data_IF_982634197190
#
_entry.id   IF_982634197190
#
_cell.length_a   1.000
_cell.length_b   1.000
_cell.length_c   1.000
_cell.angle_alpha   90.00
_cell.angle_beta   90.00
_cell.angle_gamma   90.00
#
_symmetry.space_group_name_H-M   'P 1'
#
loop_
_entity.id
_entity.type
_entity.pdbx_description
1 polymer ?
#
# COMPACT_ATOMS: atom_id res chain seq x y z
N UNK A 1 -8.24 -62.24 -17.30
CA UNK A 1 -7.15 -62.93 -16.33
C UNK A 1 -5.88 -62.87 -16.38
N UNK A 2 -5.06 -61.59 -15.97
CA UNK A 2 -3.63 -62.13 -15.80
C UNK A 2 -3.19 -60.05 -15.41
N UNK A 3 -2.52 -60.10 -14.25
CA UNK A 3 -2.73 -58.91 -13.22
C UNK A 3 -1.40 -58.28 -13.87
N UNK A 4 -1.20 -56.72 -13.96
CA UNK A 4 0.11 -56.30 -14.31
C UNK A 4 0.49 -54.59 -13.21
N UNK A 5 -0.49 -54.73 -12.44
CA UNK A 5 0.48 -53.78 -11.26
C UNK A 5 0.75 -54.72 -10.36
N UNK A 6 2.51 -53.85 -10.40
CA UNK A 6 3.43 -54.28 -9.22
C UNK A 6 4.80 -54.38 -9.75
N UNK A 7 5.32 -53.40 -10.96
CA UNK A 7 6.98 -52.98 -10.82
C UNK A 7 6.81 -52.16 -9.92
N UNK A 8 7.51 -52.22 -8.22
CA UNK A 8 7.56 -51.23 -7.01
C UNK A 8 9.31 -50.79 -7.73
N UNK A 9 8.50 -49.20 -7.40
CA UNK A 9 9.92 -48.20 -7.28
C UNK A 9 10.84 -48.46 -6.55
N UNK A 10 11.25 -49.26 -6.47
CA UNK A 10 12.17 -49.42 -4.98
C UNK A 10 14.08 -48.53 -5.32
N UNK A 11 13.47 -46.91 -5.33
CA UNK A 11 15.04 -46.47 -4.98
C UNK A 11 14.76 -45.25 -4.54
N UNK A 12 13.69 -45.18 -3.28
CA UNK A 12 13.17 -43.90 -2.03
C UNK A 12 14.88 -43.51 -1.55
N UNK A 13 15.94 -42.99 -2.48
CA UNK A 13 17.03 -42.21 -1.60
C UNK A 13 16.61 -41.17 -0.82
N UNK A 14 16.05 -41.23 0.69
CA UNK A 14 15.50 -40.15 1.68
C UNK A 14 16.51 -39.35 1.69
N UNK A 15 15.97 -38.40 1.75
CA UNK A 15 17.21 -36.90 2.30
C UNK A 15 17.95 -37.06 3.53
N UNK A 16 18.96 -36.60 3.58
CA UNK A 16 19.73 -36.85 5.18
C UNK A 16 19.21 -35.34 5.69
N UNK A 17 19.40 -35.90 7.05
CA UNK A 17 18.83 -34.65 7.94
C UNK A 17 19.83 -34.15 8.30
N UNK A 18 21.13 -33.90 8.07
CA UNK A 18 22.07 -33.11 7.75
C UNK A 18 21.78 -32.53 6.68
N UNK A 19 21.71 -33.05 5.39
CA UNK A 19 21.47 -31.92 4.12
C UNK A 19 20.35 -31.06 4.31
N UNK A 20 19.44 -31.50 5.20
CA UNK A 20 18.63 -29.90 5.52
C UNK A 20 18.55 -29.24 6.45
N UNK A 21 19.19 -29.45 7.35
CA UNK A 21 20.07 -28.32 8.71
C UNK A 21 20.76 -27.92 7.67
N UNK A 22 21.94 -27.84 6.78
CA UNK A 22 22.86 -27.03 6.55
C UNK A 22 22.03 -26.33 5.24
N UNK A 23 21.08 -26.62 4.57
CA UNK A 23 20.18 -25.86 3.86
C UNK A 23 19.64 -24.98 4.68
N UNK A 24 18.79 -25.20 5.79
CA UNK A 24 18.24 -23.78 6.71
C UNK A 24 18.69 -23.02 7.17
N UNK A 25 20.37 -23.65 7.36
CA UNK A 25 21.58 -22.28 8.40
C UNK A 25 21.74 -21.91 7.12
N UNK A 26 21.93 -21.96 6.02
CA UNK A 26 22.27 -20.88 4.94
C UNK A 26 20.79 -20.18 4.68
N UNK A 27 19.64 -20.63 4.52
CA UNK A 27 18.24 -19.88 4.31
C UNK A 27 18.22 -19.04 5.65
N UNK A 28 18.56 -19.20 7.06
CA UNK A 28 18.83 -18.59 8.16
C UNK A 28 19.45 -17.15 7.79
N UNK A 29 21.16 -17.32 7.21
CA UNK A 29 21.62 -16.52 7.10
C UNK A 29 21.13 -15.42 5.94
N UNK A 30 20.88 -15.69 5.23
CA UNK A 30 20.63 -15.26 3.99
C UNK A 30 19.34 -14.06 4.43
N UNK A 31 18.20 -15.06 5.49
CA UNK A 31 17.63 -14.17 5.97
C UNK A 31 17.17 -12.79 6.75
N UNK A 32 18.44 -13.08 7.75
CA UNK A 32 18.89 -11.93 8.61
C UNK A 32 19.67 -10.72 7.79
N UNK A 33 19.60 -10.69 6.55
CA UNK A 33 20.19 -9.76 5.64
C UNK A 33 18.84 -9.41 4.66
N UNK A 34 17.78 -10.51 4.47
CA UNK A 34 17.08 -9.89 3.67
C UNK A 34 15.78 -9.46 4.25
N UNK A 35 15.17 -9.77 5.17
CA UNK A 35 14.01 -8.96 5.81
C UNK A 35 14.42 -7.48 6.55
N UNK A 36 15.57 -6.66 6.86
CA UNK A 36 15.69 -5.48 7.02
C UNK A 36 16.00 -4.55 5.91
N UNK A 37 16.04 -5.42 4.27
CA UNK A 37 16.08 -4.81 3.15
C UNK A 37 14.91 -4.34 2.77
N UNK A 38 13.97 -5.73 2.84
CA UNK A 38 12.51 -5.73 2.46
C UNK A 38 12.08 -4.82 3.37
N UNK A 39 11.95 -4.18 4.67
CA UNK A 39 11.35 -3.73 4.93
C UNK A 39 11.11 -2.54 4.41
N UNK A 40 12.60 -1.55 4.79
CA UNK A 40 13.15 -0.71 3.99
C UNK A 40 12.36 -0.03 2.33
N UNK A 41 12.47 -1.07 1.60
CA UNK A 41 12.25 -1.03 0.31
C UNK A 41 10.53 -0.58 0.46
N UNK A 42 9.78 -1.63 1.17
CA UNK A 42 8.31 -1.30 1.52
C UNK A 42 7.91 -0.25 1.37
N UNK A 43 8.43 0.63 3.08
CA UNK A 43 8.29 1.93 3.37
C UNK A 43 8.57 2.16 1.99
N UNK A 44 9.44 2.50 1.47
CA UNK A 44 10.22 3.48 0.54
C UNK A 44 9.29 3.48 -0.88
N UNK A 45 8.24 2.20 -1.24
CA UNK A 45 6.86 2.37 -1.97
C UNK A 45 5.96 3.00 -1.51
N UNK A 46 5.38 2.38 -0.20
CA UNK A 46 4.05 3.38 0.38
C UNK A 46 4.45 4.68 0.45
N UNK A 47 5.42 5.31 0.43
CA UNK A 47 5.80 6.72 0.66
C UNK A 47 5.68 7.36 -0.87
N UNK A 48 6.38 6.71 -1.53
CA UNK A 48 6.13 6.90 -3.44
C UNK A 48 4.48 6.90 -3.43
N UNK A 49 3.83 5.64 -3.48
CA UNK A 49 2.65 5.51 -3.76
C UNK A 49 1.36 6.57 -2.95
N UNK A 50 2.07 7.07 -1.92
CA UNK A 50 1.07 8.60 -1.10
C UNK A 50 1.16 9.62 -1.81
N UNK A 51 2.65 9.86 -2.47
CA UNK A 51 2.66 11.00 -3.34
C UNK A 51 2.13 10.98 -4.45
N UNK A 52 1.85 9.74 -5.16
CA UNK A 52 1.67 9.68 -6.52
C UNK A 52 -0.31 10.09 -5.79
N UNK A 53 -0.85 9.07 -5.20
CA UNK A 53 -2.43 9.50 -4.87
C UNK A 53 -2.60 11.07 -5.12
N UNK A 54 -1.54 11.67 -3.45
CA UNK A 54 -1.64 13.32 -3.82
C UNK A 54 -1.69 14.00 -4.99
N UNK A 55 -0.83 13.03 -5.85
CA UNK A 55 -0.70 14.15 -7.52
C UNK A 55 -1.71 13.49 -7.92
N UNK A 56 -2.56 12.45 -7.73
CA UNK A 56 -3.80 12.55 -8.87
C UNK A 56 -4.85 13.28 -7.88
N UNK A 57 -4.78 13.86 -6.76
CA UNK A 57 -5.59 14.47 -6.20
C UNK A 57 -5.62 16.06 -6.56
N UNK A 58 -4.18 16.25 -6.75
CA UNK A 58 -4.05 17.81 -7.35
C UNK A 58 -4.52 17.49 -8.35
N UNK A 59 -4.51 17.08 -9.70
CA UNK A 59 -4.32 17.15 -11.13
C UNK A 59 -6.27 16.78 -10.67
N UNK A 60 -6.51 15.91 -10.08
CA UNK A 60 -8.39 16.28 -10.18
C UNK A 60 -9.02 18.04 -9.76
N UNK A 61 -8.33 18.41 -8.93
CA UNK A 61 -8.69 19.57 -8.16
C UNK A 61 -7.84 20.63 -9.59
N UNK A 62 -7.06 20.77 -10.53
CA UNK A 62 -6.57 21.63 -11.38
C UNK A 62 -8.21 21.17 -12.41
N UNK A 63 -8.35 19.92 -12.71
CA UNK A 63 -9.85 20.30 -13.47
C UNK A 63 -10.72 20.13 -13.32
N UNK A 64 -11.06 20.29 -11.94
CA UNK A 64 -12.17 20.91 -11.23
C UNK A 64 -12.56 22.15 -11.55
N UNK A 65 -11.12 23.12 -11.04
CA UNK A 65 -10.94 24.48 -11.10
C UNK A 65 -11.43 25.18 -12.48
N UNK A 66 -10.68 23.96 -13.79
CA UNK A 66 -10.89 24.70 -15.16
C UNK A 66 -12.17 24.31 -15.42
N UNK A 67 -13.36 23.41 -14.95
CA UNK A 67 -14.12 23.00 -15.77
C UNK A 67 -15.36 24.08 -14.88
N UNK A 68 -15.51 24.39 -13.18
CA UNK A 68 -16.41 25.14 -12.77
C UNK A 68 -15.90 26.54 -12.29
N UNK A 69 -14.99 26.71 -12.50
CA UNK A 69 -13.89 28.53 -12.41
C UNK A 69 -14.17 28.24 -11.11
N UNK A 70 -14.92 27.24 -9.94
CA UNK A 70 -14.77 27.76 -8.10
C UNK A 70 -13.11 27.06 -7.96
N UNK A 71 -12.55 27.93 -7.42
CA UNK A 71 -11.39 27.52 -6.55
C UNK A 71 -11.73 26.56 -4.87
N UNK A 72 -10.78 25.66 -4.72
CA UNK A 72 -10.82 25.34 -3.59
C UNK A 72 -11.69 24.11 -3.68
N UNK A 73 -11.95 22.94 -3.77
CA UNK A 73 -13.01 22.40 -3.66
C UNK A 73 -12.32 21.11 -2.29
N UNK A 74 -13.74 20.65 -2.00
CA UNK A 74 -13.75 19.54 -1.10
C UNK A 74 -13.18 18.25 -1.64
N UNK A 75 -12.60 17.12 -1.21
CA UNK A 75 -12.31 16.13 -1.98
C UNK A 75 -13.97 15.45 -2.19
N UNK A 76 -14.92 15.68 -1.09
CA UNK A 76 -16.06 14.88 -1.99
C UNK A 76 -16.73 15.74 -3.14
N UNK A 77 -16.50 16.82 -3.26
CA UNK A 77 -16.53 17.57 -4.78
C UNK A 77 -15.92 17.00 -5.89
N UNK A 78 -14.97 16.44 -5.97
CA UNK A 78 -13.90 15.76 -6.73
C UNK A 78 -14.60 14.29 -7.90
N UNK A 79 -15.92 13.60 -6.49
CA UNK A 79 -16.09 12.39 -6.49
C UNK A 79 -17.75 12.48 -7.28
N UNK A 80 -18.15 11.84 -8.18
CA UNK A 80 -16.98 10.80 -9.09
C UNK A 80 -16.89 11.48 -10.00
N UNK A 81 -16.96 12.67 -10.88
CA UNK A 81 -16.55 13.21 -11.82
C UNK A 81 -15.12 13.01 -12.27
N UNK A 82 -14.06 13.54 -11.57
CA UNK A 82 -12.99 14.00 -11.56
C UNK A 82 -12.02 12.67 -10.59
N UNK A 83 -12.56 11.94 -9.46
CA UNK A 83 -12.11 11.09 -9.35
C UNK A 83 -13.04 10.07 -8.60
N UNK A 84 -12.72 8.31 -9.23
CA UNK A 84 -13.68 7.43 -9.20
C UNK A 84 -14.23 7.10 -7.31
N UNK A 85 -13.07 7.48 -6.79
CA UNK A 85 -13.14 7.15 -5.02
C UNK A 85 -11.96 8.22 -4.39
N UNK A 86 -11.91 8.52 -3.62
CA UNK A 86 -11.01 9.54 -2.48
C UNK A 86 -9.71 8.10 -2.49
N UNK A 87 -8.65 8.65 -2.80
CA UNK A 87 -7.40 7.91 -2.21
C UNK A 87 -7.36 7.70 -0.75
N UNK A 88 -6.58 6.54 -0.20
CA UNK A 88 -6.45 6.28 1.00
C UNK A 88 -4.80 5.93 0.82
N UNK A 89 -4.05 6.43 2.08
CA UNK A 89 -2.92 5.84 1.95
C UNK A 89 -2.23 4.26 1.79
N UNK A 90 -1.28 4.18 1.31
CA UNK A 90 -0.24 3.00 1.39
C UNK A 90 0.24 2.43 2.42
N UNK A 91 0.68 3.14 3.35
CA UNK A 91 0.90 2.75 4.71
C UNK A 91 0.25 2.57 5.52
N UNK A 92 -1.16 3.22 5.91
CA UNK A 92 -2.46 3.06 6.98
C UNK A 92 -3.70 3.25 5.82
N UNK A 93 -4.09 2.02 6.08
CA UNK A 93 -5.14 2.09 5.06
C UNK A 93 -6.57 2.57 5.76
N UNK A 94 -6.15 3.10 6.99
CA UNK A 94 -7.66 3.95 7.59
C UNK A 94 -6.60 5.69 7.89
N UNK A 95 -5.75 5.98 7.27
CA UNK A 95 -5.59 7.39 7.06
C UNK A 95 -6.27 7.69 5.33
N UNK A 96 -6.25 8.67 5.72
CA UNK A 96 -6.93 9.43 4.70
C UNK A 96 -6.47 10.91 4.23
N UNK A 97 -6.55 11.10 3.03
CA UNK A 97 -5.73 12.51 2.67
C UNK A 97 -6.70 13.83 3.03
N UNK A 98 -6.36 15.20 3.67
CA UNK A 98 -7.71 15.88 3.51
C UNK A 98 -6.59 16.92 3.30
N UNK A 99 -7.10 18.14 2.22
CA UNK A 99 -7.11 19.20 1.60
C UNK A 99 -7.16 20.25 2.92
N UNK A 100 -5.58 21.57 2.54
CA UNK A 100 -6.05 22.61 3.24
C UNK A 100 -5.77 24.11 2.12
N UNK A 101 -6.33 24.98 2.39
CA UNK A 101 -5.91 26.10 1.13
C UNK A 101 -4.96 27.24 2.22
N UNK A 102 -4.31 27.93 1.42
CA UNK A 102 -3.84 29.27 2.07
C UNK A 102 -4.81 30.31 1.28
N UNK A 103 -4.31 31.71 2.04
CA UNK A 103 -4.96 33.00 1.80
C UNK A 103 -4.95 33.34 0.17
N UNK A 104 -3.92 32.65 -0.68
CA UNK A 104 -3.26 33.16 -1.76
C UNK A 104 -3.72 31.98 -2.83
N UNK A 105 -4.74 30.67 -1.93
CA UNK A 105 -5.02 29.66 -2.62
C UNK A 105 -4.23 28.31 -3.13
N UNK A 106 -2.98 28.52 -2.58
CA UNK A 106 -2.25 27.02 -2.75
C UNK A 106 -2.67 26.25 -1.90
N UNK A 107 -2.68 24.78 -2.47
CA UNK A 107 -3.18 23.70 -1.97
C UNK A 107 -2.06 23.17 -1.37
N UNK A 108 -2.55 22.52 -0.03
CA UNK A 108 -1.34 21.76 0.99
C UNK A 108 -2.53 20.45 1.13
N UNK A 109 -1.95 19.20 0.75
CA UNK A 109 -2.84 17.98 0.93
C UNK A 109 -2.24 17.15 1.79
N UNK A 110 -3.05 16.99 2.93
CA UNK A 110 -2.01 16.26 4.31
C UNK A 110 -2.64 14.65 4.41
N UNK A 111 -2.14 14.18 5.08
CA UNK A 111 -2.18 13.11 4.96
C UNK A 111 -2.76 12.79 6.68
N UNK A 112 -3.59 12.60 7.17
CA UNK A 112 -4.21 12.45 8.57
C UNK A 112 -4.28 11.02 8.77
N UNK A 113 -3.70 10.27 9.89
CA UNK A 113 -3.50 9.09 10.26
C UNK A 113 -5.02 9.16 11.33
N UNK A 114 -5.84 8.15 10.33
CA UNK A 114 -7.19 7.58 11.13
C UNK A 114 -8.11 8.78 10.64
N UNK A 115 -9.54 7.97 10.64
CA UNK A 115 -10.55 9.06 10.52
C UNK A 115 -10.59 9.77 11.78
N UNK A 116 -10.26 10.93 11.24
CA UNK A 116 -10.85 12.21 13.06
C UNK A 116 -12.27 11.79 13.00
N UNK A 117 -12.42 11.95 14.02
CA UNK A 117 -14.57 11.32 14.23
C UNK A 117 -14.73 12.92 14.43
N UNK A 118 -15.99 13.54 14.40
CA UNK A 118 -16.22 15.05 15.20
C UNK A 118 -16.44 14.69 16.22
N UNK A 119 -16.29 13.69 17.46
CA UNK A 119 -16.36 13.84 18.45
C UNK A 119 -15.00 13.96 18.96
N UNK A 120 -13.66 13.88 18.34
CA UNK A 120 -12.16 14.03 18.33
C UNK A 120 -12.61 15.64 18.26
N UNK A 121 -12.83 16.40 17.19
CA UNK A 121 -12.75 17.69 16.58
C UNK A 121 -13.48 18.67 17.26
N UNK A 122 -14.94 17.85 18.46
CA UNK A 122 -15.64 18.75 19.03
C UNK A 122 -15.84 18.13 20.64
N UNK A 123 -14.93 18.07 21.65
CA UNK A 123 -14.97 17.37 22.76
C UNK A 123 -16.10 18.45 23.26
N UNK A 124 -17.32 17.78 24.06
CA UNK A 124 -18.33 18.27 24.97
C UNK A 124 -17.65 18.12 25.96
#
# INVERSE_FOLDING_TARGET
MLRFFNKRLHNRKGFTLIELIVVIAILGILMLIAVPRLLGVREGAEIRADKASARTIASAIAIYEADTGTAEPAIADLIPEYLDVAPTSAQDPAAVFTLAYDADGAITITLVGGTVTEDELYPE
#
